data_IF_537998946290
#
_entry.id   IF_537998946290
#
_cell.length_a   1.000
_cell.length_b   1.000
_cell.length_c   1.000
_cell.angle_alpha   90.00
_cell.angle_beta   90.00
_cell.angle_gamma   90.00
#
_symmetry.space_group_name_H-M   'P 1'
#
loop_
_entity.id
_entity.type
_entity.pdbx_description
1 polymer ?
#
# COMPACT_ATOMS: atom_id res chain seq x y z
N UNK A 1 7.41 -6.26 24.90
CA UNK A 1 7.30 -5.17 23.02
C UNK A 1 6.35 -5.40 22.49
N UNK A 2 5.61 -4.41 22.07
CA UNK A 2 4.18 -4.57 21.26
C UNK A 2 4.53 -4.25 19.59
N UNK A 3 4.68 -5.86 19.03
CA UNK A 3 4.90 -5.45 17.58
C UNK A 3 4.04 -5.53 17.00
N UNK A 4 3.27 -4.41 16.11
CA UNK A 4 2.50 -4.64 15.39
C UNK A 4 2.73 -4.89 14.05
N UNK A 5 1.86 -5.92 13.24
CA UNK A 5 2.20 -5.99 11.85
C UNK A 5 0.89 -6.68 11.02
N UNK A 6 0.63 -5.66 9.87
CA UNK A 6 0.16 -5.73 9.19
C UNK A 6 0.49 -6.28 7.63
N UNK A 7 -0.15 -7.30 6.88
CA UNK A 7 0.38 -7.74 5.76
C UNK A 7 -1.34 -7.15 4.52
N UNK A 8 -0.46 -6.20 3.73
CA UNK A 8 -1.41 -5.51 3.22
C UNK A 8 -1.81 -6.53 1.76
N UNK A 9 -2.52 -7.95 1.98
CA UNK A 9 -3.10 -8.61 1.11
C UNK A 9 -4.16 -8.15 0.32
N UNK A 10 -3.94 -8.59 -1.11
CA UNK A 10 -5.21 -8.29 -2.07
C UNK A 10 -6.25 -8.63 -1.71
N UNK A 11 -7.38 -8.14 -1.50
CA UNK A 11 -8.28 -9.27 -1.53
C UNK A 11 -8.93 -9.93 -2.51
N UNK A 12 -9.89 -11.46 -2.08
CA UNK A 12 -10.37 -12.37 -3.12
C UNK A 12 -11.01 -11.90 -4.30
N UNK A 13 -11.54 -11.05 -4.33
CA UNK A 13 -12.41 -9.22 -5.32
C UNK A 13 -11.79 -9.63 -6.42
N UNK A 14 -10.30 -8.97 -6.52
CA UNK A 14 -9.37 -8.36 -6.99
C UNK A 14 -8.75 -9.73 -7.37
N UNK A 15 -8.34 -10.68 -7.56
CA UNK A 15 -8.20 -12.16 -8.58
C UNK A 15 -9.13 -12.45 -9.30
N UNK A 16 -10.62 -12.03 -8.66
CA UNK A 16 -11.54 -12.42 -9.89
C UNK A 16 -11.50 -11.69 -10.96
N UNK A 17 -11.86 -10.17 -10.55
CA UNK A 17 -11.63 -9.09 -11.25
C UNK A 17 -10.57 -9.19 -12.37
N UNK A 18 -9.11 -9.63 -11.82
CA UNK A 18 -8.12 -10.12 -12.66
C UNK A 18 -8.39 -11.13 -14.03
N UNK A 19 -9.10 -11.96 -13.23
CA UNK A 19 -8.96 -13.26 -14.16
C UNK A 19 -10.25 -12.69 -15.38
N UNK A 20 -11.14 -12.02 -15.29
CA UNK A 20 -12.22 -11.60 -15.68
C UNK A 20 -11.07 -10.53 -16.75
N UNK A 21 -10.46 -9.48 -16.60
CA UNK A 21 -10.20 -8.73 -17.43
C UNK A 21 -8.74 -9.80 -18.26
N UNK A 22 -8.36 -10.20 -17.80
CA UNK A 22 -7.63 -11.10 -18.57
C UNK A 22 -8.46 -11.87 -19.72
N UNK A 23 -9.57 -12.54 -19.52
CA UNK A 23 -10.54 -13.55 -19.90
C UNK A 23 -10.91 -12.32 -21.26
N UNK A 24 -11.33 -11.29 -20.76
CA UNK A 24 -11.85 -10.40 -21.83
C UNK A 24 -11.01 -9.73 -22.47
N UNK A 25 -9.88 -9.33 -22.30
CA UNK A 25 -8.68 -8.81 -22.99
C UNK A 25 -8.46 -9.75 -23.96
N UNK A 26 -7.95 -10.91 -23.76
CA UNK A 26 -7.15 -12.18 -24.41
C UNK A 26 -8.25 -12.67 -25.79
N UNK A 27 -10.29 -12.26 -25.07
CA UNK A 27 -10.69 -12.81 -26.13
C UNK A 27 -10.88 -12.03 -27.35
N UNK A 28 -10.75 -10.60 -27.39
CA UNK A 28 -10.72 -9.64 -28.40
C UNK A 28 -9.33 -9.71 -29.07
N UNK A 29 -8.49 -10.35 -28.80
CA UNK A 29 -7.38 -10.95 -29.52
C UNK A 29 -7.50 -12.04 -30.16
N UNK A 30 -8.21 -12.96 -29.82
CA UNK A 30 -8.93 -14.34 -29.96
C UNK A 30 -9.65 -14.25 -31.57
N UNK A 31 -10.49 -13.06 -31.28
CA UNK A 31 -11.19 -12.94 -32.31
C UNK A 31 -10.56 -11.88 -33.37
N UNK A 32 -9.23 -11.55 -33.28
CA UNK A 32 -8.93 -10.73 -34.35
C UNK A 32 -7.42 -11.17 -34.95
N UNK A 33 -6.87 -12.23 -34.15
CA UNK A 33 -5.56 -12.97 -34.68
C UNK A 33 -5.53 -14.52 -34.39
N UNK A 34 -5.24 -15.24 -35.57
CA UNK A 34 -5.66 -16.73 -35.47
C UNK A 34 -4.00 -17.31 -34.76
N UNK A 35 -4.15 -18.49 -34.55
CA UNK A 35 -2.87 -19.42 -34.67
C UNK A 35 -3.03 -19.13 -32.58
N UNK A 36 -1.37 -19.08 -32.57
CA UNK A 36 -0.76 -19.25 -31.52
C UNK A 36 -1.09 -18.23 -30.47
N UNK A 37 -0.82 -17.45 -31.23
CA UNK A 37 -0.75 -15.28 -30.71
C UNK A 37 -1.78 -15.22 -29.77
N UNK A 38 -3.28 -15.66 -30.16
CA UNK A 38 -3.83 -15.58 -28.44
C UNK A 38 -3.42 -15.92 -27.30
N UNK A 39 -2.78 -17.67 -27.64
CA UNK A 39 -2.66 -18.31 -26.26
C UNK A 39 -1.63 -17.63 -25.53
N UNK A 40 -0.55 -17.21 -26.43
CA UNK A 40 0.56 -16.16 -26.00
C UNK A 40 0.41 -14.65 -25.10
N UNK A 41 -1.26 -14.29 -25.58
CA UNK A 41 -1.45 -12.79 -24.82
C UNK A 41 -1.70 -13.00 -23.58
N UNK A 42 -2.60 -14.59 -23.56
CA UNK A 42 -3.41 -14.77 -22.33
C UNK A 42 -2.45 -15.19 -21.37
N UNK A 43 -1.52 -16.08 -21.60
CA UNK A 43 0.05 -16.33 -20.54
C UNK A 43 0.96 -14.89 -20.45
N UNK A 44 0.89 -13.88 -21.15
CA UNK A 44 1.44 -12.70 -20.87
C UNK A 44 0.71 -11.71 -20.10
N UNK A 45 -0.27 -11.80 -20.29
CA UNK A 45 -1.99 -10.93 -19.50
C UNK A 45 -1.11 -11.48 -18.11
N UNK A 46 -1.84 -13.03 -17.77
CA UNK A 46 -2.17 -13.32 -16.68
C UNK A 46 -0.55 -13.24 -16.10
N UNK A 47 0.42 -13.31 -16.39
CA UNK A 47 2.10 -13.56 -15.97
C UNK A 47 2.20 -11.72 -15.35
N UNK A 48 1.72 -10.93 -16.07
CA UNK A 48 1.85 -9.86 -15.88
C UNK A 48 0.87 -9.14 -14.69
N UNK A 49 -0.47 -9.54 -14.66
CA UNK A 49 -1.52 -9.33 -13.58
C UNK A 49 -1.16 -9.66 -12.08
N UNK A 50 -0.68 -11.07 -12.52
CA UNK A 50 -0.36 -11.88 -11.26
C UNK A 50 1.18 -11.55 -10.79
N UNK A 51 1.88 -11.06 -11.28
CA UNK A 51 3.11 -10.89 -10.70
C UNK A 51 2.78 -9.04 -9.90
N UNK A 52 2.08 -8.36 -10.28
CA UNK A 52 1.36 -7.03 -9.80
C UNK A 52 0.68 -7.51 -8.69
N UNK A 53 -0.32 -8.26 -8.78
CA UNK A 53 -0.94 -8.61 -7.80
C UNK A 53 -0.31 -9.62 -6.14
N UNK A 54 0.63 -9.84 -6.50
CA UNK A 54 1.51 -10.70 -5.77
C UNK A 54 2.00 -9.80 -5.13
N UNK A 55 3.28 -8.56 -5.92
CA UNK A 55 4.07 -7.44 -5.38
C UNK A 55 3.20 -6.71 -4.34
N UNK A 56 1.65 -6.54 -4.61
CA UNK A 56 0.67 -5.49 -3.67
C UNK A 56 0.45 -6.32 -2.46
N UNK A 57 0.63 -8.00 -2.80
CA UNK A 57 0.34 -8.62 -1.77
C UNK A 57 1.15 -8.88 -0.85
N UNK A 58 2.66 -8.43 -1.04
CA UNK A 58 3.87 -8.86 -0.29
C UNK A 58 3.88 -7.87 0.65
N UNK A 59 3.46 -6.24 0.31
CA UNK A 59 3.34 -5.00 1.47
C UNK A 59 3.18 -5.38 3.02
N UNK A 60 3.90 -5.36 3.69
CA UNK A 60 3.88 -5.29 5.04
C UNK A 60 4.35 -4.44 5.99
N UNK A 61 3.42 -3.72 6.42
CA UNK A 61 3.59 -3.01 7.66
C UNK A 61 3.50 -3.41 8.88
N UNK A 62 5.01 -3.20 9.48
CA UNK A 62 5.23 -3.39 10.97
C UNK A 62 6.35 -2.35 11.65
N UNK A 63 5.43 -2.44 13.06
CA UNK A 63 6.22 -1.67 14.40
C UNK A 63 6.88 -2.44 15.37
N UNK A 64 8.26 -2.24 15.06
CA UNK A 64 8.91 -3.23 16.03
C UNK A 64 10.33 -2.62 16.41
N UNK A 65 11.07 -2.31 17.47
CA UNK A 65 12.30 -1.89 18.15
C UNK A 65 12.54 -0.73 17.70
N UNK A 66 11.49 0.10 18.16
CA UNK A 66 11.52 1.59 17.84
C UNK A 66 11.86 2.27 16.46
N UNK A 67 11.66 1.11 15.48
CA UNK A 67 11.32 1.76 13.79
C UNK A 67 9.93 1.39 13.31
N UNK A 68 9.32 1.99 12.60
CA UNK A 68 8.42 1.63 11.46
C UNK A 68 8.70 1.38 10.18
N UNK A 69 8.23 0.26 9.97
CA UNK A 69 9.34 -0.60 8.42
C UNK A 69 7.38 -0.40 7.36
N UNK A 70 7.26 0.50 6.38
CA UNK A 70 6.34 0.25 5.49
C UNK A 70 6.92 -0.27 3.63
N UNK A 71 6.31 -1.15 3.76
CA UNK A 71 7.29 -2.21 2.64
C UNK A 71 8.98 -2.05 2.50
N UNK A 72 9.19 -1.40 1.82
CA UNK A 72 10.70 -1.52 1.79
C UNK A 72 11.43 -0.54 2.50
N UNK A 73 10.72 1.05 3.00
CA UNK A 73 11.07 1.93 3.57
C UNK A 73 10.75 1.57 5.02
N UNK A 74 12.06 2.06 5.45
CA UNK A 74 12.28 2.04 7.30
C UNK A 74 12.28 3.75 7.61
N UNK A 75 11.84 4.36 8.95
CA UNK A 75 11.00 5.43 9.54
C UNK A 75 11.61 4.80 10.95
N UNK A 76 12.56 5.42 11.56
CA UNK A 76 12.89 5.78 13.52
C UNK A 76 11.72 6.29 14.13
N UNK A 77 11.08 5.92 14.82
CA UNK A 77 10.28 6.42 15.46
C UNK A 77 10.48 7.71 16.56
N UNK A 78 11.69 7.92 16.55
CA UNK A 78 12.32 9.19 16.90
C UNK A 78 12.08 10.36 16.36
N UNK A 79 12.06 10.15 15.08
CA UNK A 79 11.95 10.90 13.83
C UNK A 79 10.02 11.39 13.55
N UNK A 80 9.07 10.77 14.38
CA UNK A 80 8.05 10.86 14.23
C UNK A 80 7.55 12.41 15.28
N UNK A 81 6.60 12.57 14.13
CA UNK A 81 6.21 13.52 14.84
C UNK A 81 4.60 13.37 15.23
N UNK A 82 3.27 13.94 14.61
CA UNK A 82 2.20 13.98 14.71
C UNK A 82 1.89 12.81 13.79
N UNK A 83 0.62 11.61 14.36
CA UNK A 83 0.38 10.46 13.87
C UNK A 83 -1.14 10.54 13.74
N UNK A 84 -1.58 10.62 12.77
CA UNK A 84 -3.40 10.59 12.87
C UNK A 84 -3.75 9.59 11.25
N UNK A 85 -5.11 8.75 12.27
CA UNK A 85 -5.57 8.24 11.84
C UNK A 85 -6.95 8.45 10.45
N UNK A 86 -6.95 8.55 9.81
CA UNK A 86 -7.56 8.97 8.98
C UNK A 86 -9.18 7.86 8.18
N UNK A 87 -9.94 8.19 7.77
CA UNK A 87 -10.90 8.03 7.36
C UNK A 87 -10.99 7.71 5.70
N UNK A 88 -11.84 7.64 4.89
CA UNK A 88 -11.98 7.28 3.77
C UNK A 88 -11.60 8.55 3.38
N UNK A 89 -12.93 9.28 3.48
CA UNK A 89 -12.94 10.91 3.05
C UNK A 89 -11.45 11.65 3.62
N UNK A 90 -10.91 11.48 4.51
CA UNK A 90 -9.96 12.11 4.76
C UNK A 90 -8.58 11.69 4.40
N UNK A 91 -9.06 10.74 4.11
CA UNK A 91 -7.00 9.84 3.02
C UNK A 91 -7.35 10.09 1.54
N UNK A 92 -8.98 10.59 1.30
CA UNK A 92 -9.06 10.96 -0.18
C UNK A 92 -8.57 11.92 -0.87
N UNK A 93 -9.05 12.86 0.32
CA UNK A 93 -8.63 15.12 0.40
C UNK A 93 -7.12 14.51 0.02
N UNK A 94 -6.23 13.46 0.71
CA UNK A 94 -4.68 13.77 0.90
C UNK A 94 -3.84 12.66 -0.82
N UNK A 95 -4.63 12.15 -1.21
CA UNK A 95 -4.60 11.48 -2.47
C UNK A 95 -4.33 12.06 -3.59
N UNK A 96 -5.24 13.25 -3.48
CA UNK A 96 -5.54 13.81 -4.89
C UNK A 96 -4.69 15.09 -4.80
N UNK A 97 -5.21 16.10 -5.38
CA UNK A 97 -4.36 17.37 -5.74
C UNK A 97 -3.76 17.79 -4.62
N UNK A 98 -4.18 17.60 -3.87
CA UNK A 98 -3.37 17.98 -2.33
C UNK A 98 -2.10 17.18 -2.02
N UNK A 99 -2.14 16.21 -2.45
CA UNK A 99 -0.88 15.25 -1.58
C UNK A 99 0.70 16.12 -2.10
N UNK A 100 1.34 16.04 -1.52
CA UNK A 100 2.73 16.79 -1.74
C UNK A 100 3.48 15.78 -2.58
N UNK A 101 3.86 16.07 -3.62
CA UNK A 101 4.55 15.15 -4.34
C UNK A 101 6.14 14.55 -3.65
N UNK A 102 7.01 14.89 -2.83
CA UNK A 102 7.59 14.35 -1.85
C UNK A 102 7.44 13.25 -0.52
N UNK A 103 6.19 13.23 -0.40
CA UNK A 103 5.62 12.73 0.59
C UNK A 103 5.85 11.39 0.29
N UNK A 104 6.06 10.02 1.22
CA UNK A 104 6.19 8.72 1.29
C UNK A 104 4.93 8.22 1.15
N UNK A 105 4.20 8.07 -0.26
CA UNK A 105 2.88 7.50 -0.16
C UNK A 105 2.81 5.56 -0.45
N UNK A 106 2.74 4.99 0.45
CA UNK A 106 2.26 3.39 0.70
C UNK A 106 0.54 3.24 -0.14
N UNK A 107 0.21 3.37 -0.96
CA UNK A 107 -1.41 3.40 -1.40
C UNK A 107 -1.44 2.27 -2.22
N UNK A 108 -3.04 1.11 -1.71
CA UNK A 108 -3.18 0.60 -2.40
C UNK A 108 -4.70 0.88 -2.81
N UNK A 109 -5.34 0.39 -3.92
CA UNK A 109 -6.33 0.92 -4.32
C UNK A 109 -7.67 0.09 -4.11
N UNK A 110 -7.42 -0.96 -3.03
CA UNK A 110 -8.57 -1.65 -1.94
C UNK A 110 -7.77 -1.25 -0.81
N UNK A 111 -7.67 -0.30 -0.20
CA UNK A 111 -7.66 0.16 1.13
C UNK A 111 -7.99 1.71 0.93
N UNK A 112 -9.28 2.01 1.38
CA UNK A 112 -9.53 3.73 1.62
C UNK A 112 -9.08 4.27 2.56
N UNK A 113 -9.22 3.43 3.58
CA UNK A 113 -8.34 4.06 4.67
C UNK A 113 -7.10 4.60 4.97
N UNK A 114 -6.19 5.11 5.81
CA UNK A 114 -4.92 5.70 5.93
C UNK A 114 -4.47 5.74 6.79
N UNK A 115 -3.16 6.31 7.85
CA UNK A 115 -2.84 6.66 8.71
C UNK A 115 -1.82 7.36 8.30
N UNK A 116 -1.69 8.56 8.51
CA UNK A 116 -0.92 10.15 8.82
C UNK A 116 0.45 10.26 9.24
N UNK A 117 1.26 9.93 9.04
CA UNK A 117 2.60 10.19 9.99
C UNK A 117 3.71 11.48 9.04
N UNK A 118 3.46 12.31 10.06
CA UNK A 118 4.49 13.51 10.15
C UNK A 118 6.12 13.08 10.47
N UNK A 119 6.91 13.50 9.70
CA UNK A 119 8.19 13.57 9.80
C UNK A 119 8.68 14.29 10.65
N UNK A 120 9.16 14.64 11.89
CA UNK A 120 9.38 15.71 12.44
C UNK A 120 10.96 15.98 12.10
N UNK A 121 11.93 15.11 11.68
CA UNK A 121 13.13 15.60 11.04
C UNK A 121 13.43 16.74 10.35
N UNK A 122 14.06 17.72 10.20
CA UNK A 122 13.96 19.11 9.26
C UNK A 122 15.06 18.40 8.33
N UNK A 123 15.86 17.88 8.92
CA UNK A 123 16.86 17.00 7.35
C UNK A 123 16.13 16.10 6.49
N UNK A 124 15.08 15.59 7.16
CA UNK A 124 14.23 14.49 5.95
C UNK A 124 13.87 15.48 4.55
N UNK A 125 13.87 15.11 3.45
CA UNK A 125 13.24 15.02 2.31
C UNK A 125 11.83 14.86 2.31
N UNK A 126 11.64 13.86 2.94
CA UNK A 126 9.96 13.44 2.68
C UNK A 126 9.10 14.10 3.76
N UNK A 127 8.18 14.85 4.22
CA UNK A 127 7.46 15.81 5.27
C UNK A 127 6.40 15.11 5.97
N UNK A 128 6.06 13.78 5.23
CA UNK A 128 4.92 12.94 6.08
C UNK A 128 5.00 11.39 4.91
N UNK A 129 4.37 10.27 6.01
CA UNK A 129 4.12 9.52 5.66
C UNK A 129 2.28 9.34 5.12
N UNK A 130 1.96 8.71 4.36
CA UNK A 130 0.72 8.07 4.18
C UNK A 130 0.27 6.71 3.60
N UNK A 131 -0.10 6.27 4.75
CA UNK A 131 0.23 4.53 4.99
C UNK A 131 -1.35 4.23 4.55
N UNK A 132 -1.46 3.35 3.76
CA UNK A 132 -3.02 2.73 3.77
C UNK A 132 -3.26 1.39 4.62
N UNK A 133 -4.18 1.11 5.49
CA UNK A 133 -4.13 0.14 6.67
C UNK A 133 -5.66 0.18 6.53
N UNK A 134 -6.22 -1.31 6.58
CA UNK A 134 -7.81 -1.87 7.28
C UNK A 134 -8.05 -1.39 8.56
N UNK A 135 -6.67 -1.04 9.36
CA UNK A 135 -7.12 -0.50 11.01
C UNK A 135 -6.24 0.54 11.64
N UNK A 136 -6.40 1.64 10.98
CA UNK A 136 -5.78 3.20 10.75
C UNK A 136 -5.71 3.28 12.25
N UNK A 137 -6.97 2.99 13.39
CA UNK A 137 -6.74 3.43 14.79
C UNK A 137 -5.49 2.14 15.70
N UNK A 138 -5.56 1.20 15.01
CA UNK A 138 -4.17 0.16 16.02
C UNK A 138 -2.87 0.30 15.43
N UNK A 139 -2.97 0.61 14.56
CA UNK A 139 -1.96 1.25 13.65
C UNK A 139 -1.24 3.08 14.40
N UNK A 140 -1.93 3.48 14.53
CA UNK A 140 -1.99 4.80 14.98
C UNK A 140 -1.46 4.51 16.44
N UNK A 141 -2.15 3.90 17.34
CA UNK A 141 -1.87 3.39 18.33
C UNK A 141 -0.54 2.58 18.77
N UNK A 142 -0.28 1.69 18.18
CA UNK A 142 0.75 0.78 17.80
C UNK A 142 2.25 1.86 17.53
N UNK A 143 2.05 3.03 16.95
CA UNK A 143 3.12 3.59 16.84
C UNK A 143 3.32 4.59 17.85
N UNK A 144 2.12 5.11 18.34
CA UNK A 144 2.01 6.38 19.43
C UNK A 144 2.91 5.51 20.79
N UNK A 145 2.38 4.65 20.93
CA UNK A 145 3.30 3.56 22.34
C UNK A 145 4.66 3.12 22.20
N UNK A 146 5.22 2.56 20.75
CA UNK A 146 6.02 2.57 20.24
C UNK A 146 6.91 3.93 20.52
N UNK A 147 6.58 5.13 20.21
CA UNK A 147 6.93 6.52 20.34
C UNK A 147 7.64 7.08 21.54
N UNK A 148 6.86 6.68 22.74
CA UNK A 148 6.72 6.95 24.33
C UNK A 148 7.59 6.08 24.80
N UNK A 149 7.85 4.75 23.82
CA UNK A 149 8.72 3.98 24.82
C UNK A 149 10.04 4.27 24.43
N UNK A 150 10.50 4.80 23.46
CA UNK A 150 11.61 5.15 23.09
C UNK A 150 12.42 6.75 23.56
N UNK A 151 11.32 7.84 23.65
CA UNK A 151 11.49 9.15 24.09
C UNK A 151 11.65 8.74 25.90
#
# INVERSE_FOLDING_TARGET
MHSYRERLSVPVGWWVLAVVCVVLLGTEVWAGLGGFIPVLTYAVLALIVGAVLVNWSAAVIEVTGGTLRAARATLPLDQVGKVVALDEAQAARLRGPRADPAAHLLLRPYLKRAVYIEVADPASKVPYWLLATRRPAELAAAIQRSHETVG
#
